data_IF_869307461730
#
_entry.id   IF_869307461730
#
_cell.length_a   1.000
_cell.length_b   1.000
_cell.length_c   1.000
_cell.angle_alpha   90.00
_cell.angle_beta   90.00
_cell.angle_gamma   90.00
#
_symmetry.space_group_name_H-M   'P 1'
#
loop_
_entity.id
_entity.type
_entity.pdbx_description
1 polymer ?
2 non-polymer ?
3 water ?
#
# COMPACT_ATOMS: atom_id res chain seq x y z
N UNK A 2 7.48 -0.80 -14.90
CA UNK A 2 6.53 -0.21 -13.97
C UNK A 2 7.12 -0.07 -12.57
N UNK A 3 7.40 1.17 -12.16
CA UNK A 3 7.96 1.42 -10.85
C UNK A 3 6.94 2.18 -10.01
N UNK A 4 6.16 3.04 -10.70
CA UNK A 4 5.10 3.86 -10.07
C UNK A 4 3.70 3.38 -10.51
N UNK A 5 2.93 2.82 -9.57
CA UNK A 5 1.59 2.29 -9.84
C UNK A 5 0.44 3.12 -9.25
N UNK A 6 -0.57 3.35 -10.09
CA UNK A 6 -1.73 4.13 -9.68
C UNK A 6 -2.98 3.36 -9.43
N UNK A 7 -3.58 3.72 -8.33
CA UNK A 7 -4.81 3.11 -7.90
C UNK A 7 -5.84 4.12 -7.39
N UNK A 8 -7.09 3.90 -7.79
CA UNK A 8 -8.22 4.73 -7.40
C UNK A 8 -9.07 4.07 -6.33
N UNK A 9 -9.63 4.92 -5.52
CA UNK A 9 -10.46 4.42 -4.48
C UNK A 9 -11.57 5.39 -4.18
N UNK A 10 -12.83 4.95 -4.24
CA UNK A 10 -13.90 5.88 -3.91
C UNK A 10 -14.17 5.83 -2.42
N UNK A 11 -14.51 6.98 -1.85
CA UNK A 11 -14.80 7.07 -0.44
C UNK A 11 -16.31 6.96 -0.26
N UNK A 12 -16.72 6.07 0.63
CA UNK A 12 -18.11 5.84 0.94
C UNK A 12 -18.49 6.50 2.21
N UNK A 13 -19.78 6.53 2.39
CA UNK A 13 -20.32 7.15 3.56
C UNK A 13 -19.88 6.52 4.85
N UNK A 14 -19.86 5.18 4.87
CA UNK A 14 -19.44 4.49 6.06
C UNK A 14 -17.96 4.67 6.44
N UNK A 15 -17.15 5.06 5.45
CA UNK A 15 -15.71 5.29 5.64
C UNK A 15 -15.39 6.60 6.41
N UNK A 16 -16.43 7.38 6.74
CA UNK A 16 -16.34 8.66 7.45
C UNK A 16 -16.88 8.59 8.85
N UNK A 17 -16.36 9.46 9.72
CA UNK A 17 -16.76 9.55 11.11
C UNK A 17 -17.90 10.59 11.29
N UNK A 18 -18.38 10.80 12.55
CA UNK A 18 -19.45 11.75 12.81
C UNK A 18 -19.05 13.17 12.45
N UNK A 19 -17.74 13.38 12.37
CA UNK A 19 -17.19 14.65 12.02
C UNK A 19 -17.33 14.93 10.54
N UNK A 20 -17.75 13.90 9.79
CA UNK A 20 -17.95 14.03 8.34
C UNK A 20 -16.74 13.84 7.44
N UNK A 21 -15.60 13.45 8.02
CA UNK A 21 -14.40 13.23 7.22
C UNK A 21 -13.95 11.77 7.33
N UNK A 22 -13.14 11.35 6.37
CA UNK A 22 -12.62 10.01 6.32
C UNK A 22 -12.02 9.72 7.64
N UNK A 23 -12.37 8.58 8.19
CA UNK A 23 -11.82 8.17 9.48
C UNK A 23 -10.44 7.59 9.13
N UNK A 24 -9.41 8.15 9.75
CA UNK A 24 -8.02 7.82 9.55
C UNK A 24 -7.57 6.38 9.27
N UNK A 25 -7.98 5.48 10.14
CA UNK A 25 -7.60 4.08 9.99
C UNK A 25 -7.94 3.54 8.64
N UNK A 26 -8.93 4.17 7.99
CA UNK A 26 -9.33 3.72 6.66
C UNK A 26 -8.24 3.97 5.67
N UNK A 27 -7.49 5.07 5.85
CA UNK A 27 -6.46 5.25 4.87
C UNK A 27 -5.49 4.05 4.87
N UNK A 28 -5.21 3.45 6.04
CA UNK A 28 -4.28 2.30 6.10
C UNK A 28 -4.78 1.09 5.36
N UNK A 29 -6.10 0.98 5.27
CA UNK A 29 -6.76 -0.10 4.60
C UNK A 29 -6.50 0.00 3.12
N UNK A 30 -6.60 1.21 2.64
CA UNK A 30 -6.40 1.48 1.24
C UNK A 30 -4.92 1.42 0.85
N UNK A 31 -4.03 1.77 1.76
CA UNK A 31 -2.64 1.71 1.39
C UNK A 31 -2.22 0.25 1.34
N UNK A 32 -2.84 -0.56 2.22
CA UNK A 32 -2.55 -2.00 2.28
C UNK A 32 -2.90 -2.62 0.93
N UNK A 33 -4.06 -2.22 0.42
CA UNK A 33 -4.55 -2.68 -0.85
C UNK A 33 -3.62 -2.17 -1.93
N UNK A 34 -3.23 -0.91 -1.81
CA UNK A 34 -2.35 -0.31 -2.77
C UNK A 34 -0.99 -1.00 -2.86
N UNK A 35 -0.51 -1.41 -1.71
CA UNK A 35 0.76 -2.06 -1.66
C UNK A 35 0.73 -3.33 -2.47
N UNK A 36 -0.27 -4.11 -2.10
CA UNK A 36 -0.51 -5.41 -2.71
C UNK A 36 -0.78 -5.25 -4.20
N UNK A 37 -1.57 -4.25 -4.54
CA UNK A 37 -1.90 -4.00 -5.92
C UNK A 37 -0.64 -3.71 -6.72
N UNK A 38 0.36 -3.10 -6.08
CA UNK A 38 1.62 -2.79 -6.78
C UNK A 38 2.39 -4.06 -7.31
N UNK A 39 2.55 -5.05 -6.47
CA UNK A 39 3.25 -6.25 -6.91
C UNK A 39 2.48 -7.02 -7.97
N UNK A 40 1.19 -7.09 -7.78
CA UNK A 40 0.37 -7.79 -8.73
C UNK A 40 0.49 -7.09 -10.06
N UNK A 41 0.33 -5.77 -10.07
CA UNK A 41 0.44 -5.00 -11.31
C UNK A 41 1.84 -5.09 -11.91
N UNK A 42 2.81 -5.46 -11.06
CA UNK A 42 4.20 -5.59 -11.49
C UNK A 42 4.46 -6.95 -12.11
N UNK A 43 3.62 -7.93 -11.79
CA UNK A 43 3.79 -9.25 -12.35
C UNK A 43 3.83 -10.35 -11.33
N UNK A 44 3.98 -9.99 -10.07
CA UNK A 44 4.02 -11.03 -9.06
C UNK A 44 2.75 -11.87 -9.06
N UNK A 45 2.85 -13.10 -8.57
CA UNK A 45 1.71 -13.98 -8.50
C UNK A 45 1.00 -13.75 -7.18
N UNK A 46 -0.28 -14.08 -7.10
CA UNK A 46 -1.00 -13.88 -5.86
C UNK A 46 -0.33 -14.61 -4.72
N UNK A 47 -0.59 -14.10 -3.52
CA UNK A 47 0.00 -14.68 -2.33
C UNK A 47 -0.42 -16.10 -2.19
N UNK A 48 -1.50 -16.37 -2.86
CA UNK A 48 -2.10 -17.71 -2.80
C UNK A 48 -1.14 -18.74 -3.39
N UNK A 49 -0.63 -18.44 -4.59
CA UNK A 49 0.32 -19.28 -5.30
C UNK A 49 1.68 -19.29 -4.60
N UNK A 50 2.17 -18.09 -4.39
CA UNK A 50 3.43 -17.83 -3.75
C UNK A 50 3.57 -18.63 -2.45
N UNK A 51 2.50 -18.67 -1.72
CA UNK A 51 2.46 -19.32 -0.42
C UNK A 51 2.64 -20.83 -0.58
N UNK A 52 2.53 -21.30 -1.77
CA UNK A 52 2.69 -22.73 -1.94
C UNK A 52 3.94 -23.01 -2.75
N UNK A 53 4.14 -22.15 -3.64
CA UNK A 53 5.26 -22.17 -4.56
C UNK A 53 6.55 -21.86 -3.81
N UNK A 54 6.54 -20.77 -3.12
CA UNK A 54 7.73 -20.35 -2.40
C UNK A 54 7.57 -20.40 -0.91
N UNK A 55 6.38 -20.33 -0.53
CA UNK A 55 6.06 -20.36 0.90
C UNK A 55 6.00 -18.94 1.47
N UNK A 56 5.91 -17.92 0.56
CA UNK A 56 5.80 -16.48 0.96
C UNK A 56 4.34 -16.10 1.26
N UNK A 57 4.16 -15.71 2.51
CA UNK A 57 2.86 -15.35 3.00
C UNK A 57 2.46 -13.91 2.71
N UNK A 58 3.39 -13.12 2.19
CA UNK A 58 3.08 -11.74 1.90
C UNK A 58 4.18 -10.79 2.36
N UNK A 59 3.82 -9.52 2.62
CA UNK A 59 4.75 -8.49 3.07
C UNK A 59 4.30 -7.64 4.25
N UNK A 60 4.41 -8.22 5.45
CA UNK A 60 4.04 -7.54 6.67
C UNK A 60 4.75 -6.21 6.83
N UNK A 61 4.10 -5.33 7.55
CA UNK A 61 4.68 -4.05 7.76
C UNK A 61 5.55 -4.01 9.03
N UNK A 62 6.69 -3.33 8.92
CA UNK A 62 7.62 -3.21 10.06
C UNK A 62 7.66 -1.77 10.60
N UNK A 63 7.41 -0.84 9.72
CA UNK A 63 7.43 0.51 10.14
C UNK A 63 6.73 1.37 9.13
N UNK A 64 6.39 2.58 9.55
CA UNK A 64 5.74 3.42 8.60
C UNK A 64 5.67 4.86 9.09
N UNK A 65 5.68 5.77 8.18
CA UNK A 65 5.61 7.15 8.56
C UNK A 65 4.62 7.76 7.58
N UNK A 66 3.62 8.50 8.12
CA UNK A 66 2.58 9.15 7.34
C UNK A 66 2.35 10.58 7.80
N UNK A 67 1.99 11.43 6.93
CA UNK A 67 1.64 12.84 7.15
C UNK A 67 0.35 13.09 6.40
N UNK A 68 -0.62 13.68 7.08
CA UNK A 68 -1.91 14.00 6.46
C UNK A 68 -1.95 15.49 6.33
N UNK A 69 -2.16 15.96 5.14
CA UNK A 69 -2.14 17.34 5.01
C UNK A 69 -3.47 17.95 4.81
N UNK A 70 -4.40 17.21 4.21
CA UNK A 70 -5.78 17.75 3.87
C UNK A 70 -6.89 16.75 4.25
N UNK A 71 -8.15 17.21 4.44
CA UNK A 71 -9.26 16.25 4.77
C UNK A 71 -9.85 15.61 3.50
N UNK A 72 -10.70 14.63 3.71
CA UNK A 72 -11.39 14.02 2.59
C UNK A 72 -12.73 13.51 3.12
N UNK A 73 -13.71 13.37 2.22
CA UNK A 73 -15.04 12.91 2.58
C UNK A 73 -15.69 12.07 1.51
N UNK A 74 -16.86 11.51 1.88
CA UNK A 74 -17.60 10.66 0.96
C UNK A 74 -17.81 11.26 -0.42
N UNK A 75 -17.86 10.40 -1.41
CA UNK A 75 -18.04 10.88 -2.75
C UNK A 75 -16.73 11.27 -3.40
N UNK A 76 -15.75 11.68 -2.59
CA UNK A 76 -14.47 12.04 -3.17
C UNK A 76 -13.75 10.76 -3.58
N UNK A 77 -12.95 10.90 -4.61
CA UNK A 77 -12.16 9.83 -5.16
C UNK A 77 -10.67 10.05 -4.93
N UNK A 78 -10.03 9.03 -4.48
CA UNK A 78 -8.66 9.18 -4.24
C UNK A 78 -7.83 8.48 -5.25
N UNK A 79 -6.72 9.12 -5.52
CA UNK A 79 -5.79 8.58 -6.43
C UNK A 79 -4.58 8.20 -5.62
N UNK A 80 -4.20 6.93 -5.69
CA UNK A 80 -3.05 6.44 -4.96
C UNK A 80 -1.90 6.09 -5.90
N UNK A 81 -0.75 6.69 -5.63
CA UNK A 81 0.46 6.48 -6.41
C UNK A 81 1.44 5.69 -5.58
N UNK A 82 1.86 4.52 -6.02
CA UNK A 82 2.80 3.76 -5.21
C UNK A 82 4.01 3.30 -6.01
N UNK A 83 5.21 3.33 -5.39
CA UNK A 83 6.46 2.89 -6.00
C UNK A 83 7.34 2.38 -4.88
N UNK A 84 8.40 1.68 -5.26
CA UNK A 84 9.37 1.16 -4.31
C UNK A 84 10.47 2.23 -4.27
N UNK A 85 10.64 2.85 -3.12
CA UNK A 85 11.62 3.90 -2.90
C UNK A 85 13.02 3.40 -2.76
N UNK A 86 13.16 2.36 -1.94
CA UNK A 86 14.44 1.74 -1.69
C UNK A 86 14.38 0.30 -1.29
N UNK A 87 15.37 -0.40 -1.77
CA UNK A 87 15.49 -1.81 -1.48
C UNK A 87 16.63 -1.92 -0.50
N UNK A 88 16.40 -2.69 0.55
CA UNK A 88 17.39 -2.91 1.58
C UNK A 88 17.81 -4.36 1.43
N UNK A 89 18.30 -5.02 2.46
CA UNK A 89 18.68 -6.43 2.25
C UNK A 89 17.54 -7.48 2.27
N UNK A 90 16.65 -7.35 3.26
CA UNK A 90 15.49 -8.22 3.48
C UNK A 90 14.21 -7.42 3.73
N UNK A 91 14.25 -6.17 3.26
CA UNK A 91 13.15 -5.25 3.39
C UNK A 91 13.20 -4.15 2.36
N UNK A 92 12.05 -3.51 2.13
CA UNK A 92 12.00 -2.44 1.15
C UNK A 92 11.17 -1.26 1.66
N UNK A 93 11.38 -0.12 1.06
CA UNK A 93 10.65 1.09 1.42
C UNK A 93 9.56 1.37 0.38
N UNK A 94 8.27 1.24 0.76
CA UNK A 94 7.14 1.47 -0.14
C UNK A 94 6.59 2.86 0.11
N UNK A 95 6.60 3.66 -0.95
CA UNK A 95 6.13 5.03 -0.91
C UNK A 95 4.74 5.24 -1.56
N UNK A 96 3.88 5.96 -0.82
CA UNK A 96 2.55 6.24 -1.28
C UNK A 96 2.21 7.71 -1.13
N UNK A 97 1.71 8.23 -2.21
CA UNK A 97 1.31 9.61 -2.26
C UNK A 97 -0.18 9.55 -2.57
N UNK A 98 -1.03 10.06 -1.68
CA UNK A 98 -2.49 10.04 -1.91
C UNK A 98 -3.08 11.44 -2.19
N UNK A 99 -3.77 11.55 -3.30
CA UNK A 99 -4.39 12.79 -3.69
C UNK A 99 -5.92 12.61 -3.73
N UNK A 100 -6.62 13.68 -3.32
CA UNK A 100 -8.11 13.76 -3.27
C UNK A 100 -8.72 14.63 -4.36
N UNK A 101 -9.72 14.11 -5.03
CA UNK A 101 -10.37 14.87 -6.07
C UNK A 101 -11.80 15.10 -5.66
N UNK A 102 -12.09 16.32 -5.22
CA UNK A 102 -13.44 16.64 -4.80
C UNK A 102 -14.38 16.82 -5.96
N UNK A 103 -15.65 16.82 -5.59
CA UNK A 103 -16.68 17.01 -6.56
C UNK A 103 -16.38 18.41 -7.05
N UNK A 104 -16.44 18.62 -8.34
CA UNK A 104 -16.13 19.97 -8.76
C UNK A 104 -14.65 20.02 -9.13
N UNK A 105 -14.10 18.82 -9.35
CA UNK A 105 -12.72 18.57 -9.74
C UNK A 105 -11.56 19.20 -8.97
N UNK A 106 -11.73 19.52 -7.69
CA UNK A 106 -10.62 20.10 -6.95
C UNK A 106 -9.61 18.98 -6.75
N UNK A 107 -8.26 19.34 -6.80
CA UNK A 107 -7.28 18.27 -6.51
C UNK A 107 -6.17 18.76 -5.57
N UNK A 108 -6.18 18.12 -4.41
CA UNK A 108 -5.24 18.38 -3.31
C UNK A 108 -4.55 17.11 -2.83
N UNK A 109 -3.33 17.26 -2.40
CA UNK A 109 -2.61 16.11 -1.89
C UNK A 109 -3.22 15.84 -0.52
N UNK A 110 -3.60 14.59 -0.30
CA UNK A 110 -4.24 14.29 0.95
C UNK A 110 -3.34 13.69 1.96
N UNK A 111 -2.46 12.82 1.47
CA UNK A 111 -1.56 12.19 2.40
C UNK A 111 -0.36 11.58 1.70
N UNK A 112 0.67 11.41 2.51
CA UNK A 112 1.91 10.83 2.05
C UNK A 112 2.31 9.84 3.10
N UNK A 113 2.85 8.70 2.69
CA UNK A 113 3.25 7.71 3.68
C UNK A 113 4.33 6.81 3.15
N UNK A 114 5.23 6.46 4.04
CA UNK A 114 6.31 5.59 3.70
C UNK A 114 6.11 4.36 4.57
N UNK A 115 6.01 3.22 3.90
CA UNK A 115 5.82 1.97 4.60
C UNK A 115 7.01 1.06 4.41
N UNK A 116 7.61 0.65 5.51
CA UNK A 116 8.73 -0.24 5.46
C UNK A 116 8.16 -1.65 5.66
N UNK A 117 8.28 -2.48 4.62
CA UNK A 117 7.78 -3.85 4.67
C UNK A 117 8.83 -4.89 4.34
N UNK A 118 8.48 -6.15 4.56
CA UNK A 118 9.36 -7.28 4.29
C UNK A 118 8.61 -8.47 3.75
N UNK A 119 9.34 -9.27 2.99
CA UNK A 119 8.79 -10.47 2.41
C UNK A 119 8.85 -11.41 3.58
N UNK A 120 7.83 -12.20 3.79
CA UNK A 120 7.90 -13.10 4.94
C UNK A 120 7.33 -14.48 4.73
N UNK A 121 7.71 -15.36 5.63
CA UNK A 121 7.22 -16.71 5.55
C UNK A 121 6.91 -17.19 6.92
N UNK A 122 6.13 -18.27 6.98
CA UNK A 122 5.80 -18.81 8.29
C UNK A 122 6.98 -19.61 8.83
N UNK A 123 7.57 -19.11 9.90
CA UNK A 123 8.70 -19.82 10.46
C UNK A 123 8.29 -20.49 11.75
N UNK A 124 7.78 -21.73 11.62
CA UNK A 124 7.34 -22.48 12.77
C UNK A 124 6.25 -21.74 13.55
N UNK A 125 6.65 -21.08 14.64
CA UNK A 125 5.75 -20.32 15.51
C UNK A 125 5.33 -19.00 14.88
N UNK A 126 6.30 -18.19 14.50
CA UNK A 126 5.99 -16.92 13.89
C UNK A 126 6.59 -16.74 12.51
N UNK A 127 6.31 -15.55 11.99
CA UNK A 127 6.75 -15.15 10.66
C UNK A 127 8.20 -14.74 10.65
N UNK A 128 8.81 -15.04 9.51
CA UNK A 128 10.22 -14.71 9.29
C UNK A 128 10.41 -14.01 7.93
N UNK A 129 11.30 -13.01 7.98
CA UNK A 129 11.64 -12.19 6.80
C UNK A 129 12.68 -12.89 5.93
N UNK A 130 12.64 -12.52 4.71
CA UNK A 130 13.59 -13.13 3.86
C UNK A 130 14.05 -12.10 2.93
N UNK A 131 15.15 -12.47 2.30
CA UNK A 131 15.83 -11.69 1.32
C UNK A 131 14.84 -11.55 0.21
N UNK A 132 14.80 -10.40 -0.39
CA UNK A 132 13.79 -10.20 -1.42
C UNK A 132 14.16 -11.08 -2.61
N UNK A 133 13.29 -12.01 -3.09
CA UNK A 133 13.65 -12.78 -4.25
C UNK A 133 14.02 -11.93 -5.46
N UNK A 134 15.05 -12.40 -6.07
CA UNK A 134 15.62 -11.78 -7.22
C UNK A 134 14.60 -11.68 -8.34
N UNK A 135 13.59 -12.60 -8.43
CA UNK A 135 12.71 -12.36 -9.58
C UNK A 135 11.77 -11.23 -9.24
N UNK A 136 11.57 -10.98 -7.93
CA UNK A 136 10.73 -9.85 -7.50
C UNK A 136 11.47 -8.55 -7.81
N UNK A 137 12.75 -8.43 -7.47
CA UNK A 137 13.44 -7.18 -7.79
C UNK A 137 13.43 -6.93 -9.30
N UNK A 138 13.56 -8.01 -10.04
CA UNK A 138 13.55 -7.95 -11.48
C UNK A 138 12.25 -7.32 -11.93
N UNK A 139 11.14 -7.98 -11.57
CA UNK A 139 9.77 -7.58 -11.89
C UNK A 139 9.39 -6.12 -11.60
N UNK A 140 9.75 -5.67 -10.40
CA UNK A 140 9.48 -4.33 -9.90
C UNK A 140 10.43 -3.25 -10.39
X LIG B 1 11.89 12.41 0.23
X LIG B 1 12.12 13.48 -0.73
X LIG B 1 12.01 12.83 -2.06
X LIG B 1 13.11 11.86 -2.25
X LIG B 1 12.97 10.79 -1.24
X LIG B 1 12.99 11.45 0.10
X LIG B 1 13.20 11.36 -3.68
X LIG B 1 12.05 11.70 -4.62
X LIG B 1 12.51 12.66 -5.55
X LIG B 1 11.81 12.90 1.61
X LIG B 1 12.72 12.12 2.52
X LIG B 1 11.88 11.35 3.87
X LIG B 1 12.21 9.96 3.83
X LIG B 1 10.57 11.89 3.96
X LIG B 1 12.46 11.91 5.11
#
# INVERSE_FOLDING_TARGET
MARSITMQQRIEFGDCDPAGIVWYPNYHRWLDAASRNYFIKCGLPPWRQTVVERGIVGTPIVSCNASFVCTASYDDVLTIETCIKEWRRKSFVQRHSVSRTTPGGDVQLVMRADEIRVFAMNDGERLRAIEVPADYIELCS
EPE N1 C2 C3 N4 C5 C6 C7 C8 O8 C9 C10 S O1S O2S O3S
#
